data_IF_427570714695
#
_entry.id   IF_427570714695
#
_cell.length_a   1.000
_cell.length_b   1.000
_cell.length_c   1.000
_cell.angle_alpha   90.00
_cell.angle_beta   90.00
_cell.angle_gamma   90.00
#
_symmetry.space_group_name_H-M   'P 1'
#
loop_
_entity.id
_entity.type
_entity.pdbx_description
1 polymer ?
#
# COMPACT_ATOMS: atom_id res chain seq x y z
N UNK A 1 -6.64 25.27 13.35
CA UNK A 1 -5.88 23.99 14.24
C UNK A 1 -6.91 22.88 14.16
N UNK A 2 -6.80 22.08 12.92
CA UNK A 2 -7.35 20.95 12.73
C UNK A 2 -7.00 20.19 11.29
N UNK A 3 -6.00 20.37 10.67
CA UNK A 3 -4.86 19.66 9.72
C UNK A 3 -3.76 19.23 9.80
N UNK A 4 -3.17 19.34 10.66
CA UNK A 4 -1.84 19.30 11.12
C UNK A 4 -1.40 18.46 11.58
N UNK A 5 -2.69 17.72 12.34
CA UNK A 5 -1.72 16.41 12.73
C UNK A 5 -2.19 15.16 12.11
N UNK A 6 -2.34 15.57 10.70
CA UNK A 6 -2.97 13.93 9.52
C UNK A 6 -1.82 13.79 8.92
N UNK A 7 -0.83 14.13 9.08
CA UNK A 7 0.28 14.37 8.22
C UNK A 7 1.51 13.49 8.81
N UNK A 8 1.15 12.41 9.93
CA UNK A 8 1.84 11.05 9.33
C UNK A 8 1.26 10.67 7.98
N UNK A 9 2.25 11.14 6.83
CA UNK A 9 1.84 11.02 5.73
C UNK A 9 1.21 9.68 5.17
N UNK A 10 -0.15 9.63 4.40
CA UNK A 10 -1.05 8.44 3.79
C UNK A 10 0.19 7.43 3.60
N UNK A 11 0.15 6.00 4.23
CA UNK A 11 0.24 5.26 3.35
C UNK A 11 1.24 4.79 2.41
N UNK A 12 2.52 4.96 1.91
CA UNK A 12 2.97 4.59 0.15
C UNK A 12 2.93 3.17 0.21
N UNK A 13 2.72 2.62 -1.41
CA UNK A 13 2.84 1.41 -1.62
C UNK A 13 4.11 0.72 -1.34
N UNK A 14 4.98 1.19 -0.81
CA UNK A 14 6.23 0.77 -0.29
C UNK A 14 6.08 0.60 1.02
N UNK A 15 5.09 1.16 2.07
CA UNK A 15 4.56 0.95 3.15
C UNK A 15 3.56 -0.36 3.42
N UNK A 16 2.99 -0.21 2.70
CA UNK A 16 1.92 -1.63 2.44
C UNK A 16 3.02 -2.45 2.07
N UNK A 17 3.74 -2.85 1.29
CA UNK A 17 4.53 -3.70 0.45
C UNK A 17 5.45 -4.40 2.01
N UNK A 18 5.96 -3.47 2.57
CA UNK A 18 6.98 -3.97 3.82
C UNK A 18 5.67 -4.49 5.29
N UNK A 19 4.68 -3.99 5.57
CA UNK A 19 3.66 -4.63 6.00
C UNK A 19 3.45 -6.29 5.61
N UNK A 20 3.08 -6.01 5.08
CA UNK A 20 2.53 -7.48 3.54
C UNK A 20 3.57 -8.77 3.47
N UNK A 21 4.82 -7.83 3.24
CA UNK A 21 6.12 -9.03 3.33
C UNK A 21 6.16 -9.16 1.58
N UNK A 22 5.78 -8.54 0.97
CA UNK A 22 5.16 -8.54 -0.56
C UNK A 22 6.07 -7.54 -1.72
N UNK A 23 6.60 -7.52 -2.70
CA UNK A 23 7.09 -6.46 -3.54
C UNK A 23 6.11 -5.31 -4.00
N UNK A 24 6.44 -4.07 -3.97
CA UNK A 24 5.69 -3.03 -4.49
C UNK A 24 4.66 -3.27 -5.72
N UNK A 25 5.85 -4.01 -6.54
CA UNK A 25 5.06 -4.53 -7.94
C UNK A 25 3.64 -5.16 -7.21
N UNK A 26 3.70 -5.89 -6.34
CA UNK A 26 2.99 -6.44 -6.18
C UNK A 26 1.22 -6.63 -5.84
N UNK A 27 1.63 -5.47 -4.86
CA UNK A 27 0.65 -4.31 -4.36
C UNK A 27 -0.02 -2.84 -5.43
N UNK A 28 0.65 -3.04 -6.56
CA UNK A 28 0.73 -1.98 -7.66
C UNK A 28 -0.31 -3.16 -8.40
N UNK A 29 0.25 -4.27 -8.70
CA UNK A 29 -0.77 -5.25 -9.34
C UNK A 29 -2.36 -5.26 -8.58
N UNK A 30 -2.17 -5.19 -7.38
CA UNK A 30 -3.75 -5.80 -6.44
C UNK A 30 -4.51 -3.98 -7.11
N UNK A 31 -4.05 -3.22 -6.76
CA UNK A 31 -4.48 -1.81 -6.60
C UNK A 31 -4.96 -1.66 -7.90
N UNK A 32 -4.79 -2.41 -9.26
CA UNK A 32 -4.78 -1.94 -10.62
C UNK A 32 -5.90 -3.11 -11.27
N UNK A 33 -6.41 -3.71 -10.19
CA UNK A 33 -7.21 -4.92 -10.55
C UNK A 33 -6.57 -5.99 -11.57
N UNK A 34 -5.32 -6.76 -10.99
CA UNK A 34 -4.75 -7.42 -12.50
C UNK A 34 -4.41 -8.75 -11.25
N UNK A 35 -5.82 -9.80 -12.30
CA UNK A 35 -6.34 -10.74 -11.80
C UNK A 35 -5.09 -11.86 -11.18
N UNK A 36 -5.15 -12.97 -10.66
CA UNK A 36 -3.62 -14.03 -10.33
C UNK A 36 -2.85 -13.21 -9.05
N UNK A 37 -3.59 -12.56 -7.92
CA UNK A 37 -3.09 -12.15 -7.00
C UNK A 37 -3.18 -13.43 -5.88
N UNK A 38 -2.23 -13.91 -5.65
CA UNK A 38 -2.78 -15.11 -4.58
C UNK A 38 -2.80 -14.15 -3.00
N UNK A 39 -4.03 -14.44 -2.41
CA UNK A 39 -4.29 -13.60 -1.13
C UNK A 39 -3.84 -14.37 0.28
N UNK A 40 -2.71 -14.31 0.11
CA UNK A 40 -1.73 -15.11 1.46
C UNK A 40 -2.65 -14.84 2.74
#
# INVERSE_FOLDING_TARGET
MTDDLRSAGAPTLEDVARAAGVSRATVSRVINGVRNVDPA
#
